data_IF_277680474659
#
_entry.id   IF_277680474659
#
_cell.length_a   1.000
_cell.length_b   1.000
_cell.length_c   1.000
_cell.angle_alpha   90.00
_cell.angle_beta   90.00
_cell.angle_gamma   90.00
#
_symmetry.space_group_name_H-M   'P 1'
#
loop_
_entity.id
_entity.type
_entity.pdbx_description
1 polymer ?
#
# COMPACT_ATOMS: atom_id res chain seq x y z
N UNK A 1 4.02 -3.17 -17.46
CA UNK A 1 4.34 -2.98 -15.78
C UNK A 1 5.79 -2.18 -16.05
N UNK A 2 5.84 -1.40 -14.86
CA UNK A 2 7.28 -0.17 -14.72
C UNK A 2 7.03 -0.34 -12.95
N UNK A 3 7.98 -1.01 -12.64
CA UNK A 3 8.50 -0.57 -11.05
C UNK A 3 9.36 0.57 -10.40
N UNK A 4 9.12 1.31 -9.84
CA UNK A 4 10.27 2.18 -9.40
C UNK A 4 10.67 2.58 -7.62
N UNK A 5 11.79 2.70 -6.87
CA UNK A 5 12.03 2.63 -6.00
C UNK A 5 12.08 3.78 -5.60
N UNK A 6 11.78 5.00 -4.08
CA UNK A 6 12.69 6.48 -3.94
C UNK A 6 13.30 6.24 -2.99
N UNK A 7 14.13 6.85 -2.55
CA UNK A 7 14.98 6.97 -1.08
C UNK A 7 13.95 8.10 -0.61
N UNK A 8 13.82 8.00 1.21
CA UNK A 8 12.95 9.40 1.12
C UNK A 8 14.63 10.45 1.56
N UNK A 9 13.83 12.01 1.93
CA UNK A 9 14.62 12.62 2.09
C UNK A 9 14.97 12.45 3.49
N UNK A 10 16.04 13.31 4.15
CA UNK A 10 16.83 12.51 5.61
C UNK A 10 15.79 12.95 6.53
N UNK A 11 15.05 14.09 6.60
CA UNK A 11 13.30 14.27 7.40
C UNK A 11 12.93 12.88 7.50
N UNK A 12 12.70 12.10 6.77
CA UNK A 12 11.44 11.66 6.25
C UNK A 12 12.03 10.08 6.68
N UNK A 13 13.37 9.43 7.09
CA UNK A 13 14.15 8.40 7.23
C UNK A 13 13.87 7.78 8.14
N UNK A 14 13.71 8.43 9.16
CA UNK A 14 13.15 7.91 10.34
C UNK A 14 11.62 7.13 10.62
N UNK A 15 10.96 7.69 9.71
CA UNK A 15 9.84 6.66 9.45
C UNK A 15 9.37 6.44 8.35
N UNK A 16 9.84 6.16 7.25
CA UNK A 16 9.71 5.84 6.19
C UNK A 16 11.20 4.82 5.28
N UNK A 17 10.93 4.12 5.26
CA UNK A 17 12.18 3.14 4.54
C UNK A 17 12.40 3.61 3.09
N UNK A 18 11.38 3.60 2.32
CA UNK A 18 11.10 4.00 1.22
C UNK A 18 9.75 4.05 0.58
N UNK A 19 9.78 4.48 -0.98
CA UNK A 19 8.73 4.73 -1.76
C UNK A 19 9.04 3.63 -2.73
N UNK A 20 7.72 3.40 -3.02
CA UNK A 20 7.53 2.58 -4.11
C UNK A 20 6.93 2.92 -5.29
N UNK A 21 7.05 2.75 -6.63
CA UNK A 21 5.58 3.22 -7.74
C UNK A 21 5.52 1.75 -8.40
N UNK A 22 4.29 0.83 -8.70
CA UNK A 22 4.00 -0.05 -9.78
C UNK A 22 3.07 0.74 -10.28
N UNK A 23 3.43 0.89 -11.73
CA UNK A 23 2.32 1.24 -13.11
C UNK A 23 2.43 0.48 -14.01
N UNK A 24 0.99 0.09 -14.57
CA UNK A 24 0.66 -0.27 -16.04
C UNK A 24 0.02 0.78 -16.99
N UNK A 25 0.06 1.28 -17.98
CA UNK A 25 0.27 2.04 -18.70
C UNK A 25 -0.83 1.50 -19.83
N UNK A 26 -1.07 -0.07 -19.90
CA UNK A 26 -1.65 -0.50 -21.08
C UNK A 26 -3.08 -0.71 -20.55
N UNK A 27 -4.01 -0.10 -21.18
CA UNK A 27 -5.31 -0.11 -21.24
C UNK A 27 -5.58 -1.07 -22.40
N UNK A 28 -5.90 -2.63 -21.52
CA UNK A 28 -6.08 -3.58 -21.69
C UNK A 28 -7.07 -4.27 -21.09
N UNK A 29 -8.45 -4.89 -21.20
CA UNK A 29 -9.69 -5.33 -21.15
C UNK A 29 -8.51 -6.85 -20.20
N UNK A 30 -7.05 -6.75 -20.56
CA UNK A 30 -6.31 -8.34 -19.66
C UNK A 30 -6.76 -8.39 -18.27
N UNK A 31 -7.10 -9.42 -17.50
CA UNK A 31 -7.18 -9.41 -15.97
C UNK A 31 -5.22 -9.60 -15.50
N UNK A 32 -4.67 -8.24 -14.69
CA UNK A 32 -3.90 -9.17 -14.19
C UNK A 32 -3.59 -9.72 -12.92
N UNK A 33 -2.72 -10.47 -12.13
CA UNK A 33 -2.87 -11.25 -11.04
C UNK A 33 -2.00 -10.85 -10.19
N UNK A 34 -1.80 -10.72 -8.82
CA UNK A 34 -0.90 -10.24 -8.22
C UNK A 34 -0.94 -11.13 -6.54
N UNK A 35 0.39 -11.66 -6.37
CA UNK A 35 0.21 -12.31 -5.12
C UNK A 35 1.26 -11.45 -4.15
N UNK A 36 0.55 -10.89 -3.42
CA UNK A 36 1.63 -10.29 -2.20
C UNK A 36 2.32 -11.53 -0.91
N UNK A 37 3.12 -11.14 -1.07
CA UNK A 37 3.89 -12.20 0.01
C UNK A 37 3.63 -11.27 1.13
N UNK A 38 3.56 -12.02 2.12
CA UNK A 38 4.27 -11.30 3.43
C UNK A 38 5.74 -11.37 3.51
N UNK A 39 6.17 -9.70 4.12
CA UNK A 39 7.30 -9.58 4.49
C UNK A 39 7.00 -8.64 6.04
N UNK A 40 6.42 -8.74 6.17
CA UNK A 40 6.39 -8.03 8.15
C UNK A 40 6.37 -6.88 8.20
N UNK A 41 6.45 -6.12 6.90
CA UNK A 41 6.58 -4.51 7.52
C UNK A 41 5.25 -4.12 6.46
N UNK A 42 5.04 -3.14 7.61
CA UNK A 42 3.86 -2.28 7.42
C UNK A 42 3.82 -1.15 6.44
N UNK A 43 2.79 -1.38 5.87
CA UNK A 43 2.87 0.18 3.93
C UNK A 43 1.61 0.68 4.39
N UNK A 44 2.05 1.84 3.44
CA UNK A 44 0.75 2.39 3.66
C UNK A 44 0.67 2.36 1.96
N UNK A 45 -0.42 2.48 1.35
CA UNK A 45 -0.79 1.72 -0.01
C UNK A 45 -2.06 3.36 -0.67
N UNK A 46 -1.63 4.22 -2.09
CA UNK A 46 -2.30 4.79 -2.54
C UNK A 46 -2.16 4.26 -3.63
N UNK A 47 -3.89 3.85 -4.16
CA UNK A 47 -3.87 3.83 -5.52
C UNK A 47 -4.43 5.41 -6.70
N UNK A 48 -3.50 5.38 -7.59
CA UNK A 48 -4.23 6.41 -8.21
C UNK A 48 -5.64 6.51 -8.44
N UNK A 49 -6.31 5.50 -8.96
CA UNK A 49 -8.09 5.14 -9.22
C UNK A 49 -8.19 4.47 -7.88
N UNK A 50 -9.38 4.87 -7.64
CA UNK A 50 -10.13 4.17 -6.61
C UNK A 50 -10.86 2.94 -7.35
N UNK A 51 -10.57 1.94 -6.48
CA UNK A 51 -11.66 0.50 -6.98
C UNK A 51 -10.67 -0.01 -7.92
N UNK A 52 -9.62 -0.02 -7.80
CA UNK A 52 -8.97 -0.77 -9.28
C UNK A 52 -8.68 -2.46 -8.89
N UNK A 53 -7.95 -2.29 -7.21
CA UNK A 53 -7.23 -3.80 -6.83
C UNK A 53 -8.71 -4.54 -6.11
N UNK A 54 -9.07 -5.26 -6.74
CA UNK A 54 -10.08 -6.50 -6.05
C UNK A 54 -9.44 -7.56 -5.60
N UNK A 55 -9.70 -7.94 -4.34
CA UNK A 55 -9.07 -9.69 -3.70
C UNK A 55 -9.83 -10.66 -3.87
N UNK A 56 -9.91 -11.85 -4.09
CA UNK A 56 -10.65 -13.58 -4.52
C UNK A 56 -11.54 -13.37 -3.94
N UNK A 57 -12.50 -12.49 -3.39
CA UNK A 57 -13.86 -12.66 -2.76
C UNK A 57 -14.24 -10.84 -3.47
N UNK A 58 -13.40 -10.06 -4.83
CA UNK A 58 -14.73 -9.62 -5.55
C UNK A 58 -13.83 -8.12 -4.43
N UNK A 59 -13.79 -7.97 -3.41
CA UNK A 59 -13.77 -6.79 -2.63
C UNK A 59 -12.77 -5.94 -2.71
N UNK A 60 -13.26 -4.56 -3.36
CA UNK A 60 -12.19 -3.35 -3.28
C UNK A 60 -11.07 -3.01 -2.65
N UNK A 61 -10.12 -3.12 -2.82
CA UNK A 61 -8.95 -2.32 -1.70
C UNK A 61 -9.20 -0.84 -1.74
N UNK A 62 -9.16 0.02 -0.54
CA UNK A 62 -9.49 1.43 -0.33
C UNK A 62 -8.36 1.84 -0.70
N UNK A 63 -9.10 3.21 -1.66
CA UNK A 63 -7.76 4.25 -2.02
C UNK A 63 -6.79 4.74 -1.46
N UNK A 64 -6.67 5.03 -0.07
CA UNK A 64 -6.02 4.71 0.47
C UNK A 64 -6.08 4.15 2.13
N UNK A 65 -4.53 2.91 2.75
CA UNK A 65 -4.84 2.34 3.82
C UNK A 65 -3.35 2.09 4.20
N UNK A 66 -3.31 1.89 5.28
CA UNK A 66 -2.36 1.08 5.76
C UNK A 66 -2.36 -0.38 5.67
N UNK A 67 -1.86 -1.19 4.90
CA UNK A 67 -1.42 -2.45 5.26
C UNK A 67 -0.49 -2.83 6.46
N UNK A 68 -0.98 -3.62 7.27
CA UNK A 68 -0.58 -3.96 8.94
C UNK A 68 0.32 -5.29 8.24
N UNK A 69 1.24 -5.37 9.43
CA UNK A 69 1.92 -6.99 8.68
C UNK A 69 0.84 -8.28 8.70
N UNK A 70 1.34 -8.58 7.89
CA UNK A 70 0.64 -9.70 6.95
C UNK A 70 1.71 -11.10 7.33
N UNK A 71 0.74 -12.59 7.97
CA UNK A 71 1.12 -13.31 7.98
C UNK A 71 0.68 -14.37 6.97
N UNK A 72 -0.10 -14.03 6.31
CA UNK A 72 -0.26 -14.61 4.47
C UNK A 72 -0.36 -14.07 3.68
N UNK A 73 0.08 -14.56 2.62
CA UNK A 73 -0.14 -14.49 0.83
C UNK A 73 -1.57 -13.92 0.68
N UNK A 74 -1.64 -12.46 -0.11
CA UNK A 74 -2.94 -11.64 -0.27
C UNK A 74 -3.32 -12.06 -2.08
N UNK A 75 -3.96 -12.31 -2.46
CA UNK A 75 -4.41 -12.41 -4.06
C UNK A 75 -5.04 -11.25 -4.36
N UNK A 76 -4.47 -10.43 -5.53
CA UNK A 76 -4.80 -8.87 -6.01
C UNK A 76 -5.09 -9.30 -7.54
N UNK A 77 -6.65 -8.55 -7.83
CA UNK A 77 -6.57 -8.25 -9.71
C UNK A 77 -6.94 -7.48 -10.22
N UNK A 78 -6.51 -6.97 -10.88
CA UNK A 78 -7.19 -5.73 -11.65
C UNK A 78 -7.25 -5.57 -13.00
N UNK A 79 -7.87 -4.84 -13.92
CA UNK A 79 -8.00 -4.99 -15.27
C UNK A 79 -7.49 -3.15 -15.75
N UNK A 80 -7.05 -3.43 -16.66
CA UNK A 80 -6.83 -2.10 -17.64
C UNK A 80 -5.44 -1.29 -16.69
N UNK A 81 -5.26 -0.20 -16.87
CA UNK A 81 -4.18 0.57 -16.96
C UNK A 81 -4.38 1.04 -15.24
N UNK A 82 -3.53 0.88 -14.39
CA UNK A 82 -2.92 1.14 -12.99
C UNK A 82 -2.14 1.87 -12.40
N UNK A 83 -2.14 2.98 -11.40
CA UNK A 83 -0.78 3.40 -10.51
C UNK A 83 -1.43 2.98 -9.27
N UNK A 84 0.03 2.65 -8.69
CA UNK A 84 -0.29 2.38 -7.11
C UNK A 84 1.23 2.98 -6.52
N UNK A 85 1.17 3.65 -5.55
CA UNK A 85 2.29 3.84 -4.90
C UNK A 85 2.20 3.42 -3.45
N UNK A 86 3.15 2.61 -3.22
CA UNK A 86 3.04 2.52 -1.55
C UNK A 86 4.77 2.72 -0.70
N UNK A 87 3.95 2.77 0.15
CA UNK A 87 5.50 3.58 1.40
C UNK A 87 5.76 2.86 2.23
N UNK A 88 6.77 1.78 2.57
CA UNK A 88 7.26 1.00 3.33
C UNK A 88 7.76 1.65 4.26
N UNK A 89 6.86 1.88 5.60
CA UNK A 89 7.09 2.46 7.07
C UNK A 89 8.30 1.72 7.65
N UNK A 90 8.95 2.84 8.73
CA UNK A 90 10.17 1.95 9.58
C UNK A 90 8.62 1.32 10.56
N UNK A 91 9.05 0.23 11.09
CA UNK A 91 8.48 -0.65 12.23
C UNK A 91 7.86 0.70 13.13
N UNK A 92 8.19 1.24 13.87
CA UNK A 92 7.98 2.35 14.76
C UNK A 92 7.07 3.31 14.09
N UNK A 93 7.01 3.39 13.08
CA UNK A 93 6.23 4.38 12.41
C UNK A 93 4.69 4.54 12.35
N UNK A 94 4.23 3.48 12.87
CA UNK A 94 2.90 3.16 13.30
C UNK A 94 2.68 3.72 14.11
N UNK A 95 3.17 3.54 15.39
CA UNK A 95 3.35 4.15 16.41
C UNK A 95 3.64 5.67 16.94
N UNK A 96 4.40 6.25 15.80
CA UNK A 96 4.92 7.06 15.97
C UNK A 96 4.08 8.57 15.24
N UNK A 97 3.37 7.78 13.97
CA UNK A 97 2.70 8.37 13.30
C UNK A 97 1.03 8.59 13.85
N UNK A 98 0.63 7.47 13.84
CA UNK A 98 -0.96 7.08 14.27
C UNK A 98 -1.24 6.60 15.45
N UNK A 99 -0.15 6.53 16.59
CA UNK A 99 -0.60 6.49 17.86
C UNK A 99 -0.77 4.90 18.29
N UNK A 100 -0.71 4.27 17.39
CA UNK A 100 -1.05 2.90 16.91
C UNK A 100 0.04 1.89 17.19
N UNK A 101 -0.60 0.86 18.36
CA UNK A 101 1.01 -0.14 18.67
C UNK A 101 0.44 -1.47 17.06
N UNK A 102 1.90 -1.88 16.51
CA UNK A 102 1.57 -2.24 15.56
C UNK A 102 0.67 -3.77 15.17
N UNK A 103 0.84 -4.45 16.91
CA UNK A 103 0.03 -5.66 16.99
C UNK A 103 -2.01 -5.43 16.00
N UNK A 104 -2.02 -4.09 16.54
CA UNK A 104 -3.66 -4.27 16.57
C UNK A 104 -3.88 -4.16 15.14
N UNK A 105 -3.12 -3.77 13.79
CA UNK A 105 -3.22 -3.93 12.93
C UNK A 105 -2.87 -5.34 11.63
N UNK A 106 -2.40 -6.18 12.71
CA UNK A 106 -2.09 -7.58 12.24
C UNK A 106 -3.02 -8.38 11.47
N UNK A 107 -2.81 -8.89 10.16
CA UNK A 107 -3.63 -9.26 9.11
C UNK A 107 -4.90 -8.17 8.78
N UNK A 108 -4.25 -6.70 8.98
CA UNK A 108 -5.49 -5.76 9.03
C UNK A 108 -5.32 -5.03 7.84
N UNK A 109 -6.18 -4.64 6.73
CA UNK A 109 -6.27 -3.53 5.99
C UNK A 109 -7.19 -2.01 6.58
N UNK A 110 -6.20 -1.25 7.37
CA UNK A 110 -6.80 -0.05 7.63
C UNK A 110 -7.30 0.69 6.67
N UNK A 111 -8.49 1.58 6.52
CA UNK A 111 -8.28 3.08 5.86
C UNK A 111 -8.35 3.81 6.36
N UNK A 112 -7.61 4.93 5.84
CA UNK A 112 -7.34 6.12 6.19
C UNK A 112 -8.41 7.37 5.70
N UNK A 113 -8.36 8.32 6.56
CA UNK A 113 -9.33 9.02 5.83
C UNK A 113 -7.98 10.10 4.62
N UNK A 114 -8.85 10.41 3.56
CA UNK A 114 -8.09 11.44 3.16
C UNK A 114 -7.35 12.78 3.44
N UNK A 115 -7.95 13.48 4.97
CA UNK A 115 -7.76 14.43 5.82
C UNK A 115 -6.18 14.64 6.31
N UNK A 116 -5.60 13.21 6.34
CA UNK A 116 -4.45 13.04 6.96
C UNK A 116 -2.97 13.53 5.64
N UNK A 117 -3.73 13.74 4.79
CA UNK A 117 -2.24 14.45 4.06
C UNK A 117 -1.90 15.21 3.83
N UNK A 118 -2.79 16.53 4.71
CA UNK A 118 -1.98 17.51 4.79
C UNK A 118 -1.37 17.49 5.88
N UNK A 119 -0.69 16.78 6.58
CA UNK A 119 0.13 16.33 7.64
C UNK A 119 1.66 16.16 7.25
N UNK A 120 1.95 15.63 5.98
CA UNK A 120 2.95 14.77 5.46
C UNK A 120 3.66 15.35 3.82
#
# INVERSE_FOLDING_TARGET
MHYQEFLPETSLQDYIRYFWVLEDDTDNFSIKSFKIIPDGIPTLIFQEKPNLFFDMNAQAAPQLYIQGQSTKFTEHRVIGNFRIIGVYLQPTALKTIFNVDAFEFNDQKVLLSPTIFLIL
#
